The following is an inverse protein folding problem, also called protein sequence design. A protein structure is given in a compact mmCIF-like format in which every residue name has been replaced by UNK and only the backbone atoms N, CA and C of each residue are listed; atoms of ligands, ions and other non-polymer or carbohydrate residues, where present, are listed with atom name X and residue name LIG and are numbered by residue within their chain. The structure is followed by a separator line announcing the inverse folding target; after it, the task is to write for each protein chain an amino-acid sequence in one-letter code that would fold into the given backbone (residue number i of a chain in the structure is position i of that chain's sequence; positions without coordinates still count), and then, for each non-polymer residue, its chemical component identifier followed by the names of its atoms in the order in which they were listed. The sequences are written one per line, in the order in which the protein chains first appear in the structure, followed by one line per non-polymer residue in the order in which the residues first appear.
data_IF_526441767074
#
_entry.id   IF_526441767074
#
_cell.length_a   1.000
_cell.length_b   1.000
_cell.length_c   1.000
_cell.angle_alpha   90.00
_cell.angle_beta   90.00
_cell.angle_gamma   90.00
#
_symmetry.space_group_name_H-M   'P 1'
#
loop_
_entity.id
_entity.type
_entity.pdbx_description
1 polymer ?
#
# COMPACT_ATOMS: atom_id res chain seq x y z
N UNK A 1 -14.85 26.41 -5.90
CA UNK A 1 -16.51 27.05 -6.37
C UNK A 1 -16.81 25.46 -7.32
N UNK A 2 -17.81 24.32 -6.38
CA UNK A 2 -18.11 23.12 -7.45
C UNK A 2 -18.68 22.49 -6.25
N UNK A 3 -19.06 23.05 -4.85
CA UNK A 3 -19.63 21.85 -3.91
C UNK A 3 -21.11 22.32 -3.63
N UNK A 4 -22.07 22.83 -4.49
CA UNK A 4 -22.89 23.73 -4.19
C UNK A 4 -24.58 23.13 -5.16
N UNK A 5 -24.06 22.53 -6.45
CA UNK A 5 -25.03 21.86 -7.85
C UNK A 5 -25.27 19.85 -7.48
N UNK A 6 -24.31 19.70 -6.54
CA UNK A 6 -24.19 18.16 -6.20
C UNK A 6 -25.61 17.74 -5.28
N UNK A 7 -26.34 18.68 -4.64
CA UNK A 7 -26.87 18.56 -3.47
C UNK A 7 -28.37 18.45 -3.59
N UNK A 8 -28.75 18.44 -5.28
CA UNK A 8 -30.28 17.76 -5.81
C UNK A 8 -30.34 16.37 -6.46
N UNK A 9 -29.41 15.60 -6.68
CA UNK A 9 -29.53 14.00 -7.31
C UNK A 9 -29.70 13.25 -6.62
N UNK A 10 -30.21 12.88 -7.19
CA UNK A 10 -30.76 11.02 -6.51
C UNK A 10 -29.23 10.36 -6.17
N UNK A 11 -29.21 9.80 -5.45
CA UNK A 11 -28.53 9.04 -5.37
C UNK A 11 -27.47 7.85 -6.27
N UNK A 12 -28.56 7.49 -7.33
CA UNK A 12 -28.44 6.61 -8.62
C UNK A 12 -28.00 7.50 -9.47
N UNK A 13 -28.29 8.85 -9.70
CA UNK A 13 -27.83 9.80 -10.69
C UNK A 13 -26.51 10.16 -10.82
N UNK A 14 -26.00 10.18 -9.18
CA UNK A 14 -24.75 10.55 -8.63
C UNK A 14 -24.00 9.21 -9.34
N UNK A 15 -23.98 8.18 -8.87
CA UNK A 15 -23.24 7.38 -9.15
C UNK A 15 -23.01 7.05 -10.57
N UNK A 16 -24.41 7.18 -11.64
CA UNK A 16 -24.28 6.96 -12.70
C UNK A 16 -23.07 8.21 -13.50
N UNK A 17 -23.19 9.44 -13.07
CA UNK A 17 -22.67 10.26 -13.40
C UNK A 17 -21.21 10.37 -13.45
N UNK A 18 -20.77 9.73 -11.86
CA UNK A 18 -19.33 9.24 -11.53
C UNK A 18 -18.93 7.72 -12.68
N UNK A 19 -19.80 6.82 -12.37
CA UNK A 19 -19.44 5.73 -14.00
C UNK A 19 -19.56 5.90 -15.09
N UNK A 20 -19.78 7.24 -15.87
CA UNK A 20 -19.82 7.53 -16.93
C UNK A 20 -18.56 7.91 -17.36
N UNK A 21 -17.91 8.87 -16.04
CA UNK A 21 -16.53 9.15 -16.61
C UNK A 21 -15.66 8.23 -16.10
N UNK A 22 -16.09 7.14 -15.56
CA UNK A 22 -14.73 5.99 -15.62
C UNK A 22 -14.14 5.45 -16.92
N UNK A 23 -12.56 5.33 -16.85
CA UNK A 23 -12.54 4.48 -18.14
C UNK A 23 -12.75 3.09 -18.18
N UNK A 24 -13.42 2.46 -18.68
CA UNK A 24 -13.81 0.76 -18.60
C UNK A 24 -12.49 0.55 -19.61
N UNK A 25 -12.27 -1.08 -19.02
CA UNK A 25 -11.58 -2.29 -19.76
C UNK A 25 -12.37 -2.33 -20.85
N UNK A 26 -11.01 -2.73 -22.26
CA UNK A 26 -11.62 -3.01 -23.40
C UNK A 26 -12.36 -4.60 -23.54
N UNK A 27 -13.01 -4.72 -22.64
CA UNK A 27 -13.42 -6.36 -22.72
C UNK A 27 -15.39 -6.67 -22.37
N UNK A 28 -16.06 -7.49 -23.10
CA UNK A 28 -17.45 -7.59 -22.96
C UNK A 28 -17.53 -7.96 -21.42
N UNK A 29 -18.52 -7.28 -21.12
CA UNK A 29 -19.19 -7.48 -19.67
C UNK A 29 -20.86 -8.35 -19.63
N UNK A 30 -20.29 -9.94 -19.98
CA UNK A 30 -21.68 -10.71 -20.26
C UNK A 30 -21.07 -12.04 -19.65
N UNK A 31 -21.63 -12.93 -19.66
CA UNK A 31 -21.49 -14.45 -18.84
C UNK A 31 -21.07 -15.01 -20.27
N UNK A 32 -20.64 -16.23 -19.54
CA UNK A 32 -19.76 -17.00 -20.32
C UNK A 32 -21.14 -17.78 -21.68
N UNK A 33 -22.52 -17.23 -21.22
CA UNK A 33 -23.28 -17.43 -22.60
C UNK A 33 -24.04 -16.21 -23.25
N UNK A 34 -23.41 -15.47 -23.28
CA UNK A 34 -23.38 -13.94 -23.90
C UNK A 34 -24.34 -13.07 -22.87
N UNK A 35 -25.14 -13.63 -22.09
CA UNK A 35 -26.32 -12.53 -21.35
C UNK A 35 -25.50 -11.19 -20.72
N UNK A 36 -25.49 -10.04 -21.49
CA UNK A 36 -24.56 -9.14 -20.43
C UNK A 36 -25.37 -8.72 -19.55
N UNK A 37 -24.30 -8.14 -18.34
CA UNK A 37 -24.10 -8.20 -17.22
C UNK A 37 -24.41 -6.28 -17.16
N UNK A 38 -25.09 -6.30 -16.07
CA UNK A 38 -25.40 -4.83 -15.71
C UNK A 38 -24.54 -4.29 -14.54
N UNK A 39 -23.98 -2.52 -14.79
CA UNK A 39 -22.84 -2.84 -14.02
C UNK A 39 -22.95 -2.45 -12.44
N UNK A 40 -24.59 -2.87 -12.15
CA UNK A 40 -24.82 -2.52 -10.76
C UNK A 40 -26.04 -3.07 -10.66
N UNK A 41 -26.55 -4.33 -9.73
CA UNK A 41 -27.80 -4.95 -9.33
C UNK A 41 -28.29 -4.17 -8.18
N UNK A 42 -29.67 -4.03 -7.96
CA UNK A 42 -30.30 -3.50 -6.55
C UNK A 42 -30.16 -2.00 -6.19
N UNK A 43 -30.41 -1.82 -5.51
CA UNK A 43 -31.02 -0.20 -4.74
C UNK A 43 -29.57 0.14 -3.48
N UNK A 44 -29.56 1.33 -3.56
CA UNK A 44 -28.49 1.50 -2.47
C UNK A 44 -28.10 0.85 -1.99
N UNK A 45 -26.45 1.26 -1.08
CA UNK A 45 -25.77 2.35 -1.38
C UNK A 45 -25.15 1.60 -2.80
N UNK A 46 -24.73 2.40 -3.45
CA UNK A 46 -24.05 2.57 -4.66
C UNK A 46 -22.67 2.38 -4.89
N UNK A 47 -21.57 1.75 -5.48
CA UNK A 47 -20.36 1.64 -5.55
C UNK A 47 -19.97 2.96 -5.69
N UNK A 48 -18.99 3.13 -4.83
CA UNK A 48 -17.82 4.71 -4.60
C UNK A 48 -19.00 5.83 -3.93
N UNK A 49 -19.76 5.33 -3.52
CA UNK A 49 -20.62 5.97 -2.15
C UNK A 49 -20.49 5.32 -0.96
N UNK A 50 -20.37 6.97 -0.10
CA UNK A 50 -20.25 6.13 1.52
C UNK A 50 -22.01 5.47 1.65
N UNK A 51 -21.73 4.42 2.59
CA UNK A 51 -20.84 3.79 3.47
C UNK A 51 -19.89 2.86 3.06
N UNK A 52 -19.76 2.52 1.45
CA UNK A 52 -18.65 2.08 0.56
C UNK A 52 -18.94 0.98 0.99
N UNK A 53 -19.86 -0.02 1.08
CA UNK A 53 -20.11 -1.31 1.02
C UNK A 53 -20.69 -2.48 -0.09
N UNK A 54 -20.36 -1.58 -1.13
CA UNK A 54 -20.30 -2.21 -2.38
C UNK A 54 -19.10 -2.15 -3.04
N UNK A 55 -18.33 -0.95 -2.63
CA UNK A 55 -16.68 -0.81 -3.29
C UNK A 55 -16.37 0.58 -3.13
N UNK A 56 -15.69 0.94 -3.48
CA UNK A 56 -14.35 2.51 -3.50
C UNK A 56 -14.40 2.49 -4.78
N UNK A 57 -14.92 2.23 -5.94
CA UNK A 57 -15.09 2.82 -7.06
C UNK A 57 -16.54 2.81 -7.93
N UNK A 58 -16.84 3.58 -8.95
CA UNK A 58 -18.44 3.61 -9.06
C UNK A 58 -18.21 2.22 -10.43
N UNK A 59 -17.33 2.54 -10.74
CA UNK A 59 -16.86 0.84 -11.86
C UNK A 59 -16.51 -0.40 -11.06
N UNK A 60 -16.11 -0.21 -10.16
CA UNK A 60 -15.02 -1.19 -9.55
C UNK A 60 -14.08 -2.01 -10.89
N UNK A 61 -14.27 -3.30 -10.80
CA UNK A 61 -13.41 -4.53 -11.63
C UNK A 61 -13.59 -3.86 -13.09
N UNK A 62 -14.54 -3.52 -13.33
CA UNK A 62 -14.81 -2.78 -14.90
C UNK A 62 -14.05 -1.92 -15.16
N UNK A 63 -13.75 -1.08 -14.64
CA UNK A 63 -12.41 -0.47 -15.04
C UNK A 63 -11.14 -0.49 -14.75
N UNK A 64 -10.36 -1.65 -13.90
CA UNK A 64 -9.46 -2.07 -12.69
C UNK A 64 -9.59 -3.30 -12.33
N UNK A 65 -8.73 -4.36 -12.99
CA UNK A 65 -8.84 -5.75 -12.08
C UNK A 65 -7.79 -5.05 -10.41
N UNK A 66 -7.90 -6.45 -9.70
CA UNK A 66 -6.94 -6.08 -8.17
C UNK A 66 -5.49 -6.09 -9.20
N UNK A 67 -4.37 -5.32 -8.41
CA UNK A 67 -3.08 -5.67 -8.39
C UNK A 67 -2.16 -7.11 -8.22
N UNK A 68 -2.12 -7.50 -9.32
CA UNK A 68 -1.03 -8.99 -9.46
C UNK A 68 -0.11 -8.90 -8.56
N UNK A 69 0.46 -8.74 -7.43
CA UNK A 69 1.49 -8.90 -6.66
C UNK A 69 2.30 -9.42 -5.96
N UNK A 70 3.44 -10.00 -6.20
CA UNK A 70 4.30 -11.09 -5.33
C UNK A 70 5.38 -10.51 -4.73
N UNK A 71 5.04 -11.06 -3.53
CA UNK A 71 6.30 -10.46 -2.34
C UNK A 71 7.35 -11.36 -2.65
N UNK A 72 8.52 -10.66 -2.73
CA UNK A 72 9.96 -11.27 -3.63
C UNK A 72 11.31 -10.35 -3.17
N UNK A 73 12.19 -11.14 -2.75
CA UNK A 73 13.69 -10.85 -2.27
C UNK A 73 14.30 -11.45 -1.98
N UNK A 74 15.24 -11.52 -2.36
CA UNK A 74 16.35 -13.31 -1.70
C UNK A 74 17.72 -12.40 -2.62
N UNK A 75 18.90 -12.89 -2.20
CA UNK A 75 20.21 -12.20 -2.32
C UNK A 75 20.85 -11.16 -2.71
N UNK A 76 21.33 -10.93 -3.84
CA UNK A 76 21.48 -9.65 -4.51
C UNK A 76 20.53 -8.62 -4.58
N UNK A 77 20.62 -7.67 -5.12
CA UNK A 77 19.39 -7.04 -5.87
C UNK A 77 20.13 -7.58 -7.40
N UNK A 78 20.86 -7.89 -8.21
CA UNK A 78 20.14 -8.56 -9.46
C UNK A 78 19.48 -9.57 -9.42
N UNK A 79 19.63 -10.41 -8.49
CA UNK A 79 18.48 -11.66 -8.30
C UNK A 79 17.57 -11.07 -8.16
N UNK A 80 17.29 -10.30 -6.97
CA UNK A 80 15.79 -10.12 -7.25
C UNK A 80 15.16 -9.19 -8.20
N UNK A 81 16.01 -8.53 -9.62
CA UNK A 81 15.55 -7.88 -10.50
C UNK A 81 15.16 -8.94 -11.41
N UNK A 82 15.85 -10.07 -11.72
CA UNK A 82 15.58 -10.82 -12.37
C UNK A 82 14.03 -11.43 -12.23
N UNK A 83 13.94 -11.61 -10.96
CA UNK A 83 12.60 -12.08 -10.27
C UNK A 83 11.87 -11.67 -9.89
N UNK A 84 11.87 -10.27 -9.93
CA UNK A 84 10.82 -8.94 -10.73
C UNK A 84 10.66 -8.71 -12.03
N UNK A 85 11.60 -9.16 -13.22
CA UNK A 85 11.33 -9.05 -14.21
C UNK A 85 10.43 -10.41 -14.88
N UNK A 86 11.13 -11.71 -14.46
CA UNK A 86 10.11 -13.04 -13.86
C UNK A 86 8.27 -12.47 -14.00
N UNK A 87 8.38 -12.08 -12.49
CA UNK A 87 6.79 -12.01 -12.35
C UNK A 87 6.25 -10.96 -12.79
N UNK A 88 6.68 -9.98 -13.29
CA UNK A 88 5.43 -8.95 -15.11
C UNK A 88 5.53 -9.70 -16.19
N UNK A 89 6.89 -10.48 -16.24
CA UNK A 89 6.60 -11.24 -17.59
C UNK A 89 5.39 -12.02 -17.73
N UNK A 90 5.23 -12.94 -16.13
CA UNK A 90 4.07 -13.51 -16.08
C UNK A 90 2.37 -13.19 -15.91
N UNK A 91 2.67 -11.89 -16.16
CA UNK A 91 1.38 -11.43 -15.72
C UNK A 91 0.99 -10.12 -14.35
N UNK A 92 2.39 -10.55 -13.66
CA UNK A 92 2.15 -9.30 -12.14
C UNK A 92 2.00 -7.99 -12.89
N UNK A 93 1.45 -7.08 -12.74
CA UNK A 93 0.91 -5.92 -12.43
C UNK A 93 1.24 -4.89 -11.34
N UNK A 94 2.13 -5.24 -10.26
CA UNK A 94 2.94 -4.59 -9.25
C UNK A 94 4.17 -5.66 -8.60
N UNK A 95 4.99 -4.66 -8.28
CA UNK A 95 6.25 -5.44 -7.35
C UNK A 95 5.77 -5.08 -5.80
N UNK A 96 6.76 -5.95 -5.07
CA UNK A 96 6.43 -6.06 -3.60
C UNK A 96 7.94 -6.69 -3.07
N UNK A 97 9.06 -5.65 -2.51
CA UNK A 97 10.35 -5.87 -2.09
C UNK A 97 10.23 -6.34 -1.02
N UNK A 98 10.55 -7.45 -0.49
CA UNK A 98 11.08 -8.09 0.83
C UNK A 98 12.72 -8.03 0.99
N UNK A 99 12.80 -6.89 2.25
CA UNK A 99 14.57 -6.99 2.19
C UNK A 99 15.16 -7.48 3.70
N UNK A 100 16.58 -7.85 3.61
CA UNK A 100 16.92 -8.43 4.37
C UNK A 100 16.77 -7.94 5.90
N UNK A 101 17.47 -8.71 6.59
CA UNK A 101 17.33 -8.05 8.33
C UNK A 101 18.52 -6.99 8.63
N UNK A 102 19.49 -7.60 7.28
CA UNK A 102 20.70 -5.84 7.80
C UNK A 102 19.95 -4.76 6.92
N UNK A 103 19.47 -4.92 6.30
CA UNK A 103 18.95 -3.76 5.93
C UNK A 103 17.56 -3.17 6.42
N UNK A 104 16.71 -4.09 6.89
CA UNK A 104 15.52 -3.80 7.68
C UNK A 104 15.92 -3.09 8.99
N UNK A 105 16.99 -3.44 9.80
CA UNK A 105 17.74 -2.78 10.89
C UNK A 105 18.73 -1.76 10.50
N UNK A 106 18.85 -1.19 9.25
CA UNK A 106 19.46 -0.32 8.79
C UNK A 106 20.91 -0.39 8.84
N UNK A 107 21.92 -1.57 8.62
CA UNK A 107 23.01 -2.07 8.83
C UNK A 107 23.49 -2.23 7.28
N UNK A 108 24.80 -2.09 6.69
CA UNK A 108 25.68 -2.72 5.51
C UNK A 108 25.78 -4.18 6.12
N UNK A 109 25.69 -4.73 4.80
CA UNK A 109 26.48 -6.04 4.58
C UNK A 109 27.43 -6.35 4.73
N UNK A 110 28.20 -5.25 5.70
CA UNK A 110 29.78 -5.48 6.12
C UNK A 110 29.88 -5.60 7.34
N UNK A 111 28.70 -5.48 7.83
CA UNK A 111 28.39 -5.15 9.59
C UNK A 111 28.60 -6.40 10.19
N UNK A 112 29.81 -6.08 11.40
CA UNK A 112 29.72 -7.83 12.04
C UNK A 112 28.29 -8.01 12.45
N UNK A 113 27.18 -7.60 12.52
CA UNK A 113 25.47 -8.03 12.82
C UNK A 113 25.20 -8.21 12.21
N UNK A 114 25.66 -8.19 10.79
CA UNK A 114 25.19 -8.84 9.52
C UNK A 114 25.36 -10.46 8.97
N UNK A 115 26.48 -10.82 9.90
CA UNK A 115 27.07 -11.71 8.97
C UNK A 115 26.06 -13.18 9.38
N UNK A 116 25.69 -13.99 8.22
CA UNK A 116 25.07 -14.32 8.42
C UNK A 116 23.77 -14.76 7.41
N UNK A 117 22.92 -13.19 7.86
CA UNK A 117 21.79 -12.78 7.56
C UNK A 117 21.19 -11.92 6.17
N UNK A 118 23.14 -11.70 5.42
CA UNK A 118 22.46 -10.93 4.24
C UNK A 118 21.99 -11.72 3.22
N UNK A 119 21.36 -10.85 2.57
CA UNK A 119 20.11 -11.61 1.73
C UNK A 119 19.13 -12.61 1.71
N UNK A 120 19.43 -12.92 3.01
CA UNK A 120 18.78 -14.67 3.34
C UNK A 120 16.88 -14.08 3.24
N UNK A 121 16.66 -13.32 4.18
CA UNK A 121 14.95 -13.24 4.22
C UNK A 121 14.66 -12.01 3.23
N UNK A 122 15.13 -11.36 2.36
CA UNK A 122 15.17 -10.54 1.34
C UNK A 122 16.45 -10.31 0.58
N UNK A 123 16.14 -9.31 0.06
CA UNK A 123 16.94 -8.56 -0.63
C UNK A 123 18.27 -7.33 0.33
N UNK A 124 19.19 -7.47 0.00
CA UNK A 124 20.02 -6.60 0.61
C UNK A 124 20.42 -5.75 -0.51
N UNK A 125 20.41 -3.98 0.51
CA UNK A 125 20.13 -3.19 0.02
C UNK A 125 21.00 -2.09 0.67
N UNK A 126 22.42 -1.88 0.49
CA UNK A 126 23.44 -1.14 1.21
C UNK A 126 23.37 0.49 0.66
N UNK A 127 23.34 0.58 -0.75
CA UNK A 127 23.83 1.87 -1.26
C UNK A 127 22.96 2.22 -2.33
N UNK A 128 22.90 3.35 -3.07
CA UNK A 128 21.82 3.31 -4.02
C UNK A 128 22.40 2.64 -5.37
N UNK A 129 23.60 2.20 -5.69
CA UNK A 129 23.81 1.46 -6.80
C UNK A 129 22.84 0.22 -6.33
N UNK A 130 22.72 -0.63 -5.66
CA UNK A 130 22.00 -1.95 -5.15
C UNK A 130 20.89 -1.83 -5.49
N UNK A 131 19.95 -0.41 -5.61
CA UNK A 131 18.46 0.37 -5.87
C UNK A 131 18.49 0.53 -7.31
N UNK A 132 19.25 0.69 -7.95
CA UNK A 132 19.85 0.68 -9.58
C UNK A 132 19.78 -0.70 -9.88
N UNK A 133 20.16 -1.56 -9.33
CA UNK A 133 20.64 -2.40 -9.79
C UNK A 133 18.87 -3.56 -8.99
N UNK A 134 18.50 -3.27 -8.45
CA UNK A 134 17.23 -3.82 -8.06
C UNK A 134 16.16 -3.29 -9.13
N UNK A 135 15.95 -2.50 -10.02
CA UNK A 135 15.16 -1.56 -10.83
C UNK A 135 15.54 -1.60 -12.26
N UNK A 136 16.83 -2.17 -12.13
CA UNK A 136 17.74 -2.01 -13.56
C UNK A 136 16.27 -2.59 -15.02
N UNK A 137 16.15 -1.88 -16.25
CA UNK A 137 14.96 -2.30 -16.99
C UNK A 137 13.70 -2.16 -16.46
N UNK A 138 13.38 -1.89 -15.63
CA UNK A 138 12.05 -1.96 -14.75
C UNK A 138 11.54 -0.06 -15.34
N UNK A 139 10.14 -0.28 -16.02
CA UNK A 139 9.68 1.29 -16.04
C UNK A 139 8.82 1.42 -14.83
N UNK A 140 9.55 2.00 -14.02
CA UNK A 140 9.02 2.55 -12.55
C UNK A 140 7.37 3.25 -12.96
N UNK A 141 7.30 4.36 -13.83
CA UNK A 141 5.74 4.83 -14.26
C UNK A 141 4.83 4.24 -14.28
N UNK A 142 4.97 2.28 -14.69
CA UNK A 142 3.95 1.46 -15.58
C UNK A 142 3.73 0.50 -14.17
N UNK A 143 4.91 0.37 -13.44
CA UNK A 143 4.21 -0.58 -12.41
C UNK A 143 3.66 -0.02 -11.07
N UNK A 144 3.34 -0.58 -10.04
CA UNK A 144 3.00 -0.18 -8.43
C UNK A 144 4.06 -0.57 -7.79
N UNK A 145 5.21 -0.28 -6.91
CA UNK A 145 5.89 -0.80 -5.94
C UNK A 145 5.57 -0.77 -4.38
N UNK A 146 5.41 -1.95 -4.05
CA UNK A 146 5.34 -1.52 -2.46
C UNK A 146 6.78 -2.10 -1.56
N UNK A 147 7.09 -1.71 -0.65
CA UNK A 147 8.05 -2.14 0.11
C UNK A 147 8.30 -2.02 1.63
N UNK A 148 8.36 -3.41 2.14
CA UNK A 148 8.39 -3.68 3.55
C UNK A 148 9.07 -2.98 4.35
N UNK A 149 9.12 -1.92 4.55
CA UNK A 149 10.37 -1.61 5.30
C UNK A 149 10.08 0.02 6.30
N UNK A 150 10.05 0.18 7.65
CA UNK A 150 9.99 0.71 8.48
C UNK A 150 11.24 1.48 8.95
N UNK A 151 12.37 1.08 9.64
CA UNK A 151 13.17 1.84 10.64
C UNK A 151 13.69 2.87 9.25
N UNK A 152 14.80 2.35 8.37
CA UNK A 152 15.18 2.92 7.37
C UNK A 152 14.51 3.64 6.43
N UNK A 153 13.05 3.42 6.25
CA UNK A 153 11.88 3.80 5.24
C UNK A 153 12.07 4.88 4.40
N UNK A 154 12.64 5.67 4.90
CA UNK A 154 12.74 7.67 4.37
C UNK A 154 14.24 7.24 3.79
N UNK A 155 15.36 6.33 3.90
CA UNK A 155 16.71 6.31 3.18
C UNK A 155 15.97 5.52 1.92
N UNK A 156 15.36 4.45 2.14
CA UNK A 156 14.94 3.27 0.99
C UNK A 156 13.82 4.27 0.24
N UNK A 157 13.34 5.26 0.45
CA UNK A 157 12.59 6.04 -0.51
C UNK A 157 13.06 7.06 -1.13
N UNK A 158 14.39 7.67 -0.20
CA UNK A 158 15.21 8.53 -1.04
C UNK A 158 15.63 8.01 -2.36
N UNK A 159 16.39 6.90 -2.09
CA UNK A 159 17.20 5.98 -3.22
C UNK A 159 16.25 5.28 -4.34
N UNK A 160 14.90 5.10 -3.64
CA UNK A 160 13.95 4.91 -5.04
C UNK A 160 13.78 5.82 -5.88
N UNK A 161 13.32 7.55 -5.19
CA UNK A 161 13.41 8.00 -5.76
C UNK A 161 14.34 8.90 -6.93
N UNK A 162 15.79 8.68 -6.34
CA UNK A 162 16.80 9.01 -7.15
C UNK A 162 16.82 7.90 -8.25
N UNK A 163 16.84 6.60 -8.25
CA UNK A 163 16.52 6.00 -9.76
C UNK A 163 15.32 6.05 -10.22
N UNK A 164 14.41 6.39 -10.12
CA UNK A 164 13.27 7.05 -10.49
C UNK A 164 13.93 8.31 -11.79
N UNK A 165 14.38 9.04 -11.05
CA UNK A 165 14.81 10.28 -11.44
C UNK A 165 15.93 10.19 -13.19
N UNK A 166 16.57 9.47 -12.21
CA UNK A 166 17.97 8.71 -13.06
C UNK A 166 17.15 8.23 -14.65
N UNK A 167 15.65 7.50 -14.30
CA UNK A 167 15.88 7.01 -15.51
C UNK A 167 14.07 8.03 -16.00
N UNK A 168 14.71 9.04 -15.76
CA UNK A 168 13.69 10.45 -16.13
C UNK A 168 12.15 10.22 -15.88
N UNK A 169 11.63 9.20 -14.65
CA UNK A 169 10.95 9.29 -14.23
C UNK A 169 10.50 10.14 -13.08
N UNK A 170 9.68 11.13 -13.19
CA UNK A 170 9.71 12.25 -11.86
C UNK A 170 8.49 11.46 -10.63
N UNK A 171 9.20 11.91 -9.32
CA UNK A 171 8.01 11.47 -7.84
C UNK A 171 6.70 11.72 -8.57
N UNK A 172 6.03 12.24 -8.98
CA UNK A 172 4.85 12.11 -9.34
C UNK A 172 4.07 11.17 -9.85
N UNK A 173 4.96 10.88 -11.16
CA UNK A 173 4.31 9.27 -11.71
C UNK A 173 4.82 7.55 -10.64
N UNK A 174 5.24 7.99 -9.94
CA UNK A 174 5.60 6.68 -8.72
C UNK A 174 4.29 6.70 -8.28
N UNK A 175 4.14 5.26 -8.51
CA UNK A 175 2.68 4.69 -8.13
C UNK A 175 2.93 4.09 -6.86
N UNK A 176 2.92 3.87 -5.35
CA UNK A 176 3.16 2.26 -4.43
C UNK A 176 2.91 2.97 -2.81
N UNK A 177 3.57 1.94 -2.37
CA UNK A 177 3.14 1.94 -0.76
C UNK A 177 4.62 2.12 -0.28
N UNK A 178 4.83 2.27 1.05
CA UNK A 178 5.65 1.84 1.78
C UNK A 178 5.30 1.99 2.91
N UNK A 179 5.50 1.04 3.63
CA UNK A 179 4.96 0.36 4.60
C UNK A 179 5.45 1.73 6.04
N UNK A 180 6.27 1.74 6.73
CA UNK A 180 6.75 2.83 7.50
C UNK A 180 5.87 2.94 8.64
N UNK A 181 5.43 1.82 8.96
CA UNK A 181 4.64 2.18 10.17
C UNK A 181 5.81 1.56 11.51
N UNK A 182 6.07 2.95 12.25
CA UNK A 182 7.13 2.26 13.39
C UNK A 182 6.94 2.31 14.77
N UNK A 183 5.48 2.62 14.82
CA UNK A 183 5.03 2.15 16.33
C UNK A 183 4.64 0.73 16.33
N UNK A 184 3.74 0.01 15.41
CA UNK A 184 3.97 -1.58 15.28
C UNK A 184 5.65 -2.33 15.24
N UNK A 185 6.44 -1.66 15.24
CA UNK A 185 7.69 -1.94 15.57
C UNK A 185 8.12 -1.97 16.91
N UNK A 186 7.72 -0.77 17.69
CA UNK A 186 7.62 -0.77 19.01
C UNK A 186 6.92 -2.06 20.07
N UNK A 187 5.61 -2.17 19.03
CA UNK A 187 4.85 -3.12 19.49
C UNK A 187 4.97 -4.86 19.72
N UNK A 188 5.58 -4.91 18.38
CA UNK A 188 5.49 -6.27 17.82
C UNK A 188 6.90 -6.74 16.97
N UNK A 189 7.16 -6.25 16.00
CA UNK A 189 7.96 -6.88 15.34
C UNK A 189 9.91 -6.26 15.67
N UNK A 190 10.15 -5.20 16.44
CA UNK A 190 11.04 -5.11 17.02
C UNK A 190 12.37 -4.64 15.85
N UNK A 191 11.99 -3.84 14.57
CA UNK A 191 12.83 -3.32 13.16
C UNK A 191 12.41 -2.10 13.53
N UNK A 192 13.52 -1.76 14.77
CA UNK A 192 13.42 0.08 14.93
C UNK A 192 15.12 0.93 15.26
N UNK A 193 15.22 2.19 14.42
CA UNK A 193 16.93 2.39 14.17
C UNK A 193 16.68 3.80 15.44
N UNK A 194 15.77 4.66 15.61
CA UNK A 194 15.49 5.45 16.02
C UNK A 194 14.30 5.55 17.13
N UNK A 195 14.90 6.28 18.49
CA UNK A 195 13.60 6.63 19.56
C UNK A 195 11.90 7.00 18.93
N UNK A 196 11.27 6.80 20.12
CA UNK A 196 9.95 6.97 18.92
C UNK A 196 9.30 8.30 18.51
N UNK A 197 9.70 9.25 19.23
CA UNK A 197 10.16 10.63 18.96
C UNK A 197 10.67 11.24 17.51
N UNK A 198 12.14 10.92 17.12
CA UNK A 198 12.75 11.02 16.23
C UNK A 198 12.19 10.51 15.11
N UNK A 199 11.90 9.39 15.24
CA UNK A 199 10.63 8.19 14.31
C UNK A 199 9.45 9.11 13.70
N UNK A 200 9.01 9.19 14.87
CA UNK A 200 7.46 9.85 14.21
C UNK A 200 7.54 11.27 13.82
N UNK A 201 8.58 12.03 13.82
CA UNK A 201 9.31 13.26 12.99
C UNK A 201 9.48 12.39 11.43
N UNK A 202 10.72 11.86 11.47
CA UNK A 202 10.50 11.40 10.17
C UNK A 202 9.45 10.89 9.08
N UNK A 203 8.54 9.94 10.00
CA UNK A 203 7.27 9.76 9.14
C UNK A 203 6.07 10.59 9.22
N UNK A 204 6.21 11.76 9.50
CA UNK A 204 5.30 12.95 9.39
C UNK A 204 6.08 13.86 8.49
N UNK A 205 7.78 13.76 8.35
CA UNK A 205 7.93 14.90 7.29
C UNK A 205 7.86 13.95 5.75
N UNK A 206 8.11 12.46 5.84
CA UNK A 206 7.73 12.05 4.66
C UNK A 206 6.18 11.98 4.28
N UNK A 207 5.32 12.03 5.30
CA UNK A 207 3.97 12.26 4.96
C UNK A 207 4.08 13.36 4.29
N UNK A 208 4.42 14.87 4.63
CA UNK A 208 4.68 15.93 4.12
C UNK A 208 5.07 15.84 2.63
N UNK A 209 6.07 15.14 2.28
CA UNK A 209 7.00 15.36 0.90
C UNK A 209 6.26 14.42 0.56
N UNK A 210 5.45 13.28 0.72
CA UNK A 210 4.83 12.28 -0.46
C UNK A 210 3.35 13.05 -0.83
N UNK A 211 2.92 13.82 0.31
CA UNK A 211 1.49 14.34 -0.44
C UNK A 211 1.72 15.59 -1.24
N UNK A 212 2.65 16.27 -1.16
CA UNK A 212 3.01 17.54 -2.13
C UNK A 212 3.46 16.82 -3.21
N UNK A 213 4.27 16.13 -3.39
CA UNK A 213 5.37 15.43 -5.06
C UNK A 213 5.00 14.28 -5.29
N UNK A 214 4.07 13.46 -4.21
CA UNK A 214 3.98 11.56 -5.07
C UNK A 214 2.30 11.44 -4.55
N UNK A 215 1.38 12.13 -5.33
CA UNK A 215 0.08 12.02 -5.69
C UNK A 215 -0.46 10.77 -5.32
N UNK A 216 0.50 9.57 -5.80
CA UNK A 216 -0.17 8.66 -5.83
C UNK A 216 0.49 7.25 -4.82
N UNK A 217 1.29 7.65 -4.08
CA UNK A 217 1.95 7.27 -2.71
C UNK A 217 1.05 7.19 -1.80
N UNK A 218 1.52 6.03 -1.08
CA UNK A 218 1.29 6.05 0.36
C UNK A 218 2.15 6.09 1.16
N UNK A 219 2.27 7.32 2.30
CA UNK A 219 3.86 7.36 2.95
C UNK A 219 3.29 6.22 3.97
N UNK A 220 2.34 5.85 4.75
CA UNK A 220 2.12 4.69 5.75
C UNK A 220 1.25 3.57 5.45
N UNK A 221 1.67 2.74 5.54
CA UNK A 221 0.43 1.55 5.99
C UNK A 221 0.56 0.82 7.49
N UNK A 222 -0.42 0.99 7.76
CA UNK A 222 -1.02 1.04 9.39
C UNK A 222 -0.98 -0.73 9.30
N UNK A 223 -0.21 -1.01 10.36
CA UNK A 223 0.45 -2.65 10.06
C UNK A 223 -0.88 -3.75 11.29
N UNK A 224 -1.66 -3.78 11.47
CA UNK A 224 -2.19 -4.89 12.54
C UNK A 224 -1.43 -6.19 12.55
N UNK A 225 -1.23 -6.84 11.24
CA UNK A 225 -0.66 -8.00 10.89
C UNK A 225 0.29 -8.69 11.70
N UNK A 226 1.15 -7.67 12.03
CA UNK A 226 2.50 -7.97 12.96
C UNK A 226 1.91 -7.95 14.10
N UNK A 227 0.97 -7.64 14.84
CA UNK A 227 0.74 -7.28 16.20
C UNK A 227 -0.11 -8.90 16.52
N UNK A 228 -1.11 -8.78 15.16
CA UNK A 228 -1.75 -10.32 15.37
C UNK A 228 -1.02 -11.73 15.15
N UNK A 229 0.42 -11.68 14.51
CA UNK A 229 1.28 -12.67 14.10
C UNK A 229 2.15 -12.69 15.88
N UNK A 230 2.36 -11.90 16.34
CA UNK A 230 2.93 -11.65 18.01
C UNK A 230 1.88 -12.48 19.01
N UNK A 231 0.92 -12.48 18.45
CA UNK A 231 -0.17 -13.42 19.78
C UNK A 231 -1.72 -13.01 20.14
N UNK A 232 -1.77 -11.33 19.53
CA UNK A 232 -3.04 -10.80 19.55
C UNK A 232 -4.28 -11.83 19.09
N UNK A 233 -5.38 -11.21 19.80
CA UNK A 233 -6.69 -11.60 19.08
C UNK A 233 -6.89 -10.22 17.94
N UNK A 234 -8.17 -11.10 17.50
CA UNK A 234 -8.57 -9.61 16.09
C UNK A 234 -8.90 -8.69 16.32
N UNK A 235 -9.62 -8.78 17.82
CA UNK A 235 -10.42 -7.75 18.25
C UNK A 235 -9.11 -6.77 18.63
N UNK A 236 -8.26 -7.11 19.35
CA UNK A 236 -6.54 -6.27 19.91
C UNK A 236 -5.75 -5.69 18.85
N UNK A 237 -5.78 -6.60 17.56
CA UNK A 237 -5.28 -6.40 16.40
C UNK A 237 -5.67 -5.38 15.81
N UNK A 238 -7.32 -4.80 15.93
CA UNK A 238 -8.34 -4.02 15.10
C UNK A 238 -7.84 -2.42 16.16
N UNK A 239 -8.14 -2.93 17.55
CA UNK A 239 -8.04 -2.10 18.25
C UNK A 239 -6.61 -1.01 18.45
N UNK A 240 -5.66 -1.81 18.38
CA UNK A 240 -4.27 -1.50 18.78
C UNK A 240 -3.47 -0.58 17.41
N UNK A 241 -4.00 -1.60 15.75
CA UNK A 241 -3.94 -0.94 14.71
C UNK A 241 -4.43 0.95 14.27
N UNK A 242 -5.55 0.93 14.49
CA UNK A 242 -6.43 1.88 14.84
C UNK A 242 -5.90 3.27 15.66
N UNK A 243 -6.30 2.61 16.69
CA UNK A 243 -5.17 3.82 17.68
C UNK A 243 -3.74 4.14 16.87
N UNK A 244 -2.94 2.93 16.50
CA UNK A 244 -1.61 3.60 16.04
C UNK A 244 -1.52 4.73 14.81
N UNK A 245 -3.29 4.17 14.08
CA UNK A 245 -3.36 5.56 12.70
C UNK A 245 -3.93 6.63 13.75
N UNK A 246 -4.46 6.68 14.40
CA UNK A 246 -4.79 8.32 15.09
C UNK A 246 -3.77 8.85 15.49
N UNK A 247 -2.52 8.22 16.11
CA UNK A 247 -1.54 8.76 16.54
C UNK A 247 -0.75 9.20 15.35
N UNK A 248 -0.17 8.52 14.43
CA UNK A 248 -0.31 8.97 13.06
C UNK A 248 -0.90 10.96 12.66
N UNK A 249 -1.80 10.13 12.45
CA UNK A 249 -3.11 11.33 11.93
C UNK A 249 -2.90 12.48 12.93
N UNK A 250 -2.93 12.55 14.24
CA UNK A 250 -2.39 13.68 15.85
C UNK A 250 -0.96 13.81 15.01
N UNK A 251 0.01 13.30 15.05
CA UNK A 251 1.18 14.02 14.98
C UNK A 251 1.62 14.51 13.64
N UNK A 252 0.61 14.33 12.13
CA UNK A 252 1.15 15.21 11.52
C UNK A 252 0.33 16.60 11.26
N UNK A 253 -1.19 16.15 11.82
CA UNK A 253 -1.73 17.50 12.02
C UNK A 253 -0.74 18.20 13.02
N UNK A 254 -0.29 18.10 14.06
CA UNK A 254 0.68 19.17 14.64
C UNK A 254 1.55 19.21 14.32
N UNK A 255 2.21 18.55 13.57
CA UNK A 255 3.24 19.38 12.03
C UNK A 255 2.45 19.90 11.51
N UNK A 256 1.68 20.57 11.46
CA UNK A 256 1.17 21.48 10.28
C UNK A 256 -0.11 21.15 9.07
N UNK A 257 -0.07 19.76 8.80
CA UNK A 257 -0.61 19.04 7.99
C UNK A 257 -2.50 18.98 7.73
N UNK A 258 -2.47 19.31 6.61
CA UNK A 258 -4.17 19.30 6.33
C UNK A 258 -4.38 17.60 6.03
N UNK A 259 -5.31 17.16 7.25
CA UNK A 259 -6.07 15.54 7.05
C UNK A 259 -6.34 15.80 6.04
N UNK A 260 -7.68 16.25 5.33
CA UNK A 260 -7.85 16.30 4.03
C UNK A 260 -7.17 15.64 2.73
N UNK A 261 -5.68 16.24 2.95
CA UNK A 261 -5.02 16.28 1.77
C UNK A 261 -4.45 14.81 2.00
N UNK A 262 -3.61 14.65 3.16
CA UNK A 262 -3.28 13.23 3.25
C UNK A 262 -3.67 11.91 3.65
N UNK A 263 -5.09 12.45 4.44
CA UNK A 263 -5.95 11.00 5.37
C UNK A 263 -6.18 10.33 3.80
N UNK A 264 -6.68 10.31 3.24
CA UNK A 264 -6.70 9.71 1.75
C UNK A 264 -5.65 8.76 1.65
N UNK A 265 -4.59 8.64 1.94
CA UNK A 265 -3.31 8.44 1.80
C UNK A 265 -2.89 7.81 2.49
N UNK A 266 -3.37 7.02 3.69
CA UNK A 266 -3.02 6.46 4.71
C UNK A 266 -3.43 5.06 4.05
N UNK A 267 -3.37 3.90 4.16
CA UNK A 267 -3.60 2.49 4.52
C UNK A 267 -3.62 1.82 5.46
N UNK A 268 -4.12 0.81 5.71
CA UNK A 268 -4.21 -0.24 6.78
C UNK A 268 -4.02 -1.51 6.36
N UNK A 269 -3.68 -2.22 7.16
CA UNK A 269 -2.83 -3.87 6.70
C UNK A 269 -3.15 -4.32 7.82
N UNK A 270 -4.87 -5.06 7.58
CA UNK A 270 -5.01 -6.37 8.71
C UNK A 270 -5.28 -7.61 8.49
N UNK A 271 -4.80 -8.39 9.14
CA UNK A 271 -4.76 -10.10 9.29
C UNK A 271 -6.25 -10.83 9.39
N UNK A 272 -6.66 -11.13 8.32
CA UNK A 272 -7.89 -12.11 7.49
C UNK A 272 -7.48 -13.26 7.98
N UNK A 273 -7.47 -14.10 8.81
CA UNK A 273 -6.77 -15.57 8.91
C UNK A 273 -8.02 -16.78 9.16
N UNK A 274 -8.23 -17.81 9.92
CA UNK A 274 -9.20 -18.54 9.70
C UNK A 274 -10.28 -18.75 10.43
N UNK A 275 -10.48 -17.63 10.92
CA UNK A 275 -11.71 -17.54 11.71
C UNK A 275 -12.77 -17.00 10.96
N UNK A 276 -13.53 -17.67 10.29
CA UNK A 276 -14.52 -17.28 9.21
C UNK A 276 -15.47 -16.48 9.36
N UNK A 277 -15.84 -16.51 10.85
CA UNK A 277 -17.03 -15.36 11.32
C UNK A 277 -16.73 -14.03 11.67
N UNK A 278 -15.34 -14.52 12.80
CA UNK A 278 -14.79 -13.02 13.05
C UNK A 278 -14.23 -12.60 12.27
N UNK A 279 -13.28 -12.75 11.12
CA UNK A 279 -12.80 -12.19 9.86
C UNK A 279 -13.79 -11.56 9.00
N UNK A 280 -14.88 -12.34 8.92
CA UNK A 280 -15.79 -11.70 7.68
C UNK A 280 -16.23 -10.59 8.75
N UNK A 281 -16.40 -10.30 9.91
CA UNK A 281 -16.80 -8.90 10.27
C UNK A 281 -16.07 -8.24 10.04
N UNK A 282 -14.27 -8.03 10.19
CA UNK A 282 -13.08 -7.53 9.98
C UNK A 282 -13.28 -6.67 8.63
N UNK A 283 -13.43 -8.24 7.17
CA UNK A 283 -13.63 -7.99 6.15
C UNK A 283 -14.30 -6.95 5.79
N UNK A 284 -16.00 -7.00 6.26
CA UNK A 284 -16.93 -6.05 5.77
C UNK A 284 -16.94 -4.98 7.00
N UNK A 285 -16.03 -4.67 7.33
CA UNK A 285 -15.67 -2.90 8.28
C UNK A 285 -16.44 -1.87 7.24
N UNK A 286 -16.80 -0.73 7.54
CA UNK A 286 -17.11 0.15 6.15
C UNK A 286 -15.85 1.18 6.30
N UNK A 287 -14.80 0.74 5.97
CA UNK A 287 -13.77 1.61 5.76
C UNK A 287 -13.06 1.44 4.08
N UNK A 288 -12.90 2.94 3.38
CA UNK A 288 -12.68 2.01 1.83
C UNK A 288 -11.78 2.19 1.92
N UNK A 289 -10.41 1.32 3.12
CA UNK A 289 -9.32 0.54 2.53
C UNK A 289 -9.31 -0.07 2.59
N UNK A 290 -10.04 -1.01 3.99
CA UNK A 290 -9.71 -2.47 4.17
C UNK A 290 -10.50 -3.30 2.89
N UNK A 291 -11.63 -2.67 2.27
CA UNK A 291 -11.70 -3.36 0.98
C UNK A 291 -11.07 -3.77 0.26
N UNK A 292 -10.01 -2.95 -0.30
CA UNK A 292 -8.65 -2.80 -1.05
C UNK A 292 -7.73 -3.87 -0.97
N UNK A 293 -7.18 -3.90 0.57
CA UNK A 293 -5.87 -4.99 0.77
C UNK A 293 -6.47 -6.14 1.34
N UNK A 294 -7.53 -6.44 2.27
CA UNK A 294 -7.85 -7.69 2.58
C UNK A 294 -8.75 -8.49 1.82
N UNK A 295 -8.85 -8.22 0.46
CA UNK A 295 -8.83 -9.09 -0.53
C UNK A 295 -8.11 -9.82 -1.20
N UNK A 296 -6.55 -10.31 -0.82
CA UNK A 296 -6.35 -11.24 -1.40
C UNK A 296 -6.26 -12.49 -0.21
N UNK A 297 -6.94 -13.12 -1.38
CA UNK A 297 -6.61 -14.86 -0.21
C UNK A 297 -5.19 -15.30 0.37
N UNK A 298 -4.85 -15.18 1.10
CA UNK A 298 -4.05 -15.93 2.13
C UNK A 298 -4.24 -17.28 1.71
N UNK A 299 -4.33 -17.60 0.17
CA UNK A 299 -4.25 -19.10 -0.38
C UNK A 299 -3.30 -19.23 -1.38
N UNK A 300 -2.17 -19.52 -1.41
CA UNK A 300 -1.57 -20.94 -1.73
C UNK A 300 -0.13 -20.49 -1.11
#
# INVERSE_FOLDING_TARGET
MGTEENSSLEPQELWQQEYDKAHLRDVPFETMSGVPVDPVYGSEPYPGQYPFTRGLYPSMYRSRLWTMRMFAGFGTAEDTNLRFKELLRNGGTGLSTAFDMPTLMGRDSDSEWSLGEVGRAGVAIDTLADMEDLFADIDLSSVSTSMTINGPAATILAMYIAVAEQNEVTPNQLAGTIQNDILKEYQAQKEYIYPPRPSMRIITDMVKYTTAEMPKWHPVSISGYHIREAGSTAAQELAFTLANGFAYVEAAIAAGQNVDEFGRRLSFFFNSHSDFFEDCLLYTSPSPRDAHESRMPSSA
#
